data_IF_289091252566
#
_entry.id   IF_289091252566
#
_cell.length_a   1.000
_cell.length_b   1.000
_cell.length_c   1.000
_cell.angle_alpha   90.00
_cell.angle_beta   90.00
_cell.angle_gamma   90.00
#
_symmetry.space_group_name_H-M   'P 1'
#
loop_
_entity.id
_entity.type
_entity.pdbx_description
1 polymer ?
#
# COMPACT_ATOMS: atom_id res chain seq x y z
N UNK A 1 -56.19 -2.96 -29.42
CA UNK A 1 -55.69 -4.00 -28.73
C UNK A 1 -54.14 -4.02 -29.22
N UNK A 2 -53.67 -3.66 -27.21
CA UNK A 2 -52.18 -2.82 -27.65
C UNK A 2 -51.24 -4.12 -26.67
N UNK A 3 -50.87 -4.39 -27.19
CA UNK A 3 -49.47 -5.38 -26.73
C UNK A 3 -48.45 -4.93 -25.35
N UNK A 4 -48.57 -5.68 -25.00
CA UNK A 4 -47.66 -5.06 -23.29
C UNK A 4 -46.42 -4.81 -23.99
N UNK A 5 -45.90 -3.59 -23.30
CA UNK A 5 -44.57 -2.70 -23.70
C UNK A 5 -42.94 -3.62 -23.70
N UNK A 6 -42.35 -3.40 -23.96
CA UNK A 6 -40.94 -3.27 -23.72
C UNK A 6 -40.14 -3.61 -22.44
N UNK A 7 -40.08 -5.00 -22.39
CA UNK A 7 -38.93 -5.71 -21.23
C UNK A 7 -37.98 -5.07 -21.15
N UNK A 8 -37.34 -4.25 -20.91
CA UNK A 8 -36.11 -3.90 -20.25
C UNK A 8 -35.92 -3.65 -19.11
N UNK A 9 -36.15 -3.70 -18.07
CA UNK A 9 -35.83 -2.99 -16.77
C UNK A 9 -33.99 -2.57 -16.50
N UNK A 10 -34.07 -1.17 -16.63
CA UNK A 10 -32.51 -0.74 -15.93
C UNK A 10 -32.30 -1.01 -14.49
N UNK A 11 -31.42 -2.08 -15.15
CA UNK A 11 -30.55 -2.46 -13.82
C UNK A 11 -29.94 -1.72 -12.61
N UNK A 12 -30.63 -1.65 -11.83
CA UNK A 12 -29.64 -0.82 -10.79
C UNK A 12 -28.18 -0.98 -10.73
N UNK A 13 -28.09 0.49 -10.54
CA UNK A 13 -26.13 0.83 -10.56
C UNK A 13 -25.21 -0.01 -9.76
N UNK A 14 -26.01 -0.31 -8.68
CA UNK A 14 -26.01 -1.12 -7.64
C UNK A 14 -25.32 -2.84 -8.38
N UNK A 15 -26.44 -3.53 -8.72
CA UNK A 15 -26.37 -4.79 -9.46
C UNK A 15 -24.79 -5.10 -10.46
N UNK A 16 -23.83 -3.92 -10.64
CA UNK A 16 -23.05 -4.04 -11.90
C UNK A 16 -21.40 -4.09 -10.92
N UNK A 17 -21.99 -3.42 -9.56
CA UNK A 17 -20.46 -3.58 -8.90
C UNK A 17 -20.84 -4.40 -7.64
N UNK A 18 -21.46 -5.62 -7.61
CA UNK A 18 -21.43 -6.30 -6.88
C UNK A 18 -21.90 -7.49 -7.47
N UNK A 19 -21.50 -7.79 -8.51
CA UNK A 19 -21.23 -9.15 -9.24
C UNK A 19 -20.12 -10.33 -8.63
N UNK A 20 -20.73 -11.69 -8.67
CA UNK A 20 -19.53 -11.93 -7.83
C UNK A 20 -18.53 -12.38 -8.77
N UNK A 21 -18.43 -12.19 -9.90
CA UNK A 21 -17.34 -12.58 -10.43
C UNK A 21 -16.21 -11.16 -11.20
N UNK A 22 -16.96 -9.97 -9.99
CA UNK A 22 -15.85 -8.81 -10.44
C UNK A 22 -15.58 -8.49 -8.79
N UNK A 23 -15.83 -9.17 -7.68
CA UNK A 23 -15.16 -9.37 -6.49
C UNK A 23 -13.90 -9.67 -6.33
N UNK A 24 -13.03 -10.89 -7.31
CA UNK A 24 -11.54 -10.78 -7.29
C UNK A 24 -10.87 -9.64 -7.91
N UNK A 25 -11.35 -8.95 -8.83
CA UNK A 25 -10.93 -8.23 -9.77
C UNK A 25 -10.28 -6.84 -8.44
N UNK A 26 -11.87 -6.25 -7.84
CA UNK A 26 -11.36 -5.31 -6.40
C UNK A 26 -10.15 -6.05 -5.88
N UNK A 27 -10.47 -7.52 -5.03
CA UNK A 27 -9.50 -7.56 -4.51
C UNK A 27 -7.70 -7.57 -4.96
N UNK A 28 -7.82 -8.05 -6.58
CA UNK A 28 -6.25 -7.61 -6.80
C UNK A 28 -6.12 -6.25 -7.22
N UNK A 29 -7.05 -5.59 -7.78
CA UNK A 29 -6.41 -4.32 -7.96
C UNK A 29 -5.99 -3.44 -6.94
N UNK A 30 -6.93 -3.34 -5.59
CA UNK A 30 -7.08 -3.21 -4.43
C UNK A 30 -6.17 -3.58 -3.24
N UNK A 31 -5.80 -4.48 -3.36
CA UNK A 31 -4.34 -5.55 -2.64
C UNK A 31 -3.20 -4.48 -3.32
N UNK A 32 -3.00 -4.38 -5.11
CA UNK A 32 -1.93 -3.82 -5.79
C UNK A 32 -2.12 -2.20 -5.32
N UNK A 33 -3.32 -1.54 -5.03
CA UNK A 33 -2.67 -0.48 -5.00
C UNK A 33 -2.17 -0.10 -3.29
N UNK A 34 -2.91 -0.93 -2.77
CA UNK A 34 -2.62 -1.22 -0.91
C UNK A 34 -1.14 -1.33 -1.09
N UNK A 35 -0.58 -2.26 -1.09
CA UNK A 35 0.94 -2.88 -0.97
C UNK A 35 1.92 -1.69 -1.45
N UNK A 36 1.20 -1.23 -3.19
CA UNK A 36 2.12 -0.22 -3.73
C UNK A 36 1.82 0.81 -2.61
N UNK A 37 1.04 1.86 -2.12
CA UNK A 37 1.10 2.33 -1.09
C UNK A 37 1.75 2.26 0.38
N UNK A 38 1.82 1.02 0.52
CA UNK A 38 2.52 0.82 1.62
C UNK A 38 4.08 0.51 1.18
N UNK A 39 4.43 -0.05 0.27
CA UNK A 39 5.88 0.15 0.25
C UNK A 39 6.58 1.62 -0.23
N UNK A 40 5.68 2.45 -0.95
CA UNK A 40 6.09 3.99 -0.98
C UNK A 40 6.63 4.76 0.41
N UNK A 41 5.51 4.41 1.06
CA UNK A 41 5.12 4.78 2.48
C UNK A 41 6.91 4.25 3.17
N UNK A 42 7.34 2.61 3.11
CA UNK A 42 8.12 2.37 3.59
C UNK A 42 9.55 3.03 2.78
N UNK A 43 9.48 3.08 1.47
CA UNK A 43 10.52 4.49 0.97
C UNK A 43 10.96 5.33 1.28
N UNK A 44 9.63 6.09 1.29
CA UNK A 44 9.88 7.40 1.84
C UNK A 44 10.72 7.27 2.88
N UNK A 45 9.97 6.45 4.00
CA UNK A 45 10.57 5.93 4.94
C UNK A 45 12.42 5.37 5.30
N UNK A 46 12.93 5.79 4.44
CA UNK A 46 14.25 5.01 4.45
C UNK A 46 15.64 6.10 5.06
N UNK A 47 16.61 6.21 5.39
CA UNK A 47 17.19 6.05 6.15
C UNK A 47 18.24 7.11 4.88
N UNK A 48 17.99 7.19 3.45
CA UNK A 48 18.96 7.71 2.59
C UNK A 48 17.79 8.75 2.40
N UNK A 49 16.54 8.96 2.82
CA UNK A 49 15.40 10.21 2.65
C UNK A 49 15.52 11.22 3.77
N UNK A 50 15.92 12.23 3.50
CA UNK A 50 16.05 13.53 4.52
C UNK A 50 14.78 14.70 4.17
N UNK A 51 13.84 14.36 4.87
CA UNK A 51 12.30 15.07 4.92
C UNK A 51 13.05 16.61 5.95
N UNK A 52 13.24 16.28 6.90
CA UNK A 52 13.82 17.55 7.57
C UNK A 52 15.26 17.86 7.64
N UNK A 53 15.60 18.53 7.17
CA UNK A 53 16.69 19.37 6.71
C UNK A 53 17.39 19.92 8.04
N UNK A 54 16.51 20.79 8.96
CA UNK A 54 17.25 21.69 10.19
C UNK A 54 17.66 20.76 10.90
N UNK A 55 16.56 20.06 11.78
CA UNK A 55 16.70 19.21 13.10
C UNK A 55 17.50 17.70 12.65
N UNK A 56 17.08 17.04 11.31
CA UNK A 56 18.03 16.00 11.17
C UNK A 56 18.65 15.33 9.91
N UNK A 57 19.41 16.79 9.71
CA UNK A 57 19.95 16.81 8.04
C UNK A 57 20.59 15.79 7.34
N UNK A 58 20.83 14.15 8.92
CA UNK A 58 21.73 13.09 8.48
C UNK A 58 20.96 11.98 8.85
N UNK A 59 20.12 11.80 8.60
CA UNK A 59 19.32 10.63 9.20
C UNK A 59 20.10 9.09 9.12
N UNK A 60 21.00 9.09 8.44
CA UNK A 60 21.85 7.49 8.88
C UNK A 60 22.80 8.00 9.51
N UNK A 61 23.10 8.83 9.92
CA UNK A 61 23.89 9.05 11.46
C UNK A 61 23.29 8.14 12.98
N UNK A 62 21.73 8.17 12.75
CA UNK A 62 21.04 7.51 13.78
C UNK A 62 21.12 5.95 14.05
N UNK A 63 22.02 5.58 12.83
CA UNK A 63 21.79 3.60 12.67
C UNK A 63 22.17 3.16 13.41
N UNK A 64 22.06 2.50 14.33
CA UNK A 64 22.89 1.43 15.13
C UNK A 64 23.66 0.30 14.32
N UNK A 65 24.66 -0.41 13.99
CA UNK A 65 25.35 -1.61 13.60
C UNK A 65 24.72 -2.79 13.39
N UNK A 66 23.59 -2.40 14.86
CA UNK A 66 22.85 -4.11 14.69
C UNK A 66 21.72 -4.07 14.11
N UNK A 67 21.30 -2.89 13.36
CA UNK A 67 20.04 -2.60 13.03
C UNK A 67 19.95 -3.44 11.72
N UNK A 68 19.19 -3.88 11.40
CA UNK A 68 18.44 -4.57 9.89
C UNK A 68 18.06 -3.22 9.26
N UNK A 69 18.95 -2.55 8.08
CA UNK A 69 18.04 -1.32 7.36
C UNK A 69 17.32 -1.77 6.00
N UNK A 70 17.41 -3.18 5.83
CA UNK A 70 16.96 -3.55 4.24
C UNK A 70 15.22 -4.26 4.72
N UNK A 71 14.79 -4.68 3.45
CA UNK A 71 13.33 -5.18 4.24
C UNK A 71 13.63 -6.41 4.41
N UNK A 72 14.25 -7.11 3.90
CA UNK A 72 14.79 -8.77 4.66
C UNK A 72 15.97 -8.88 4.27
N UNK A 73 16.63 -9.88 5.58
CA UNK A 73 17.64 -10.36 5.12
C UNK A 73 17.93 -11.91 5.05
N UNK A 74 18.46 -12.66 4.76
CA UNK A 74 18.13 -14.28 4.40
C UNK A 74 19.03 -15.16 5.73
N UNK A 75 20.03 -14.45 6.55
CA UNK A 75 20.89 -14.89 7.60
C UNK A 75 20.27 -13.74 8.18
N UNK A 76 19.66 -14.15 9.60
CA UNK A 76 19.09 -12.72 10.25
C UNK A 76 20.13 -12.91 11.52
N UNK A 77 21.45 -12.01 11.21
CA UNK A 77 22.26 -11.71 11.63
C UNK A 77 22.05 -10.25 13.00
N UNK A 78 21.31 -9.42 12.81
CA UNK A 78 20.76 -7.94 13.18
C UNK A 78 19.57 -8.73 14.42
N UNK A 79 20.24 -7.76 15.56
CA UNK A 79 18.47 -8.20 16.75
C UNK A 79 17.73 -6.97 16.42
N UNK A 80 18.06 -5.66 16.23
CA UNK A 80 16.92 -4.85 15.95
C UNK A 80 16.43 -5.00 14.67
N UNK A 81 14.76 -3.95 13.97
CA UNK A 81 14.78 -3.66 12.75
C UNK A 81 14.73 -1.94 12.44
N UNK A 82 15.08 -1.62 11.18
CA UNK A 82 14.69 0.20 11.52
C UNK A 82 13.85 0.17 11.87
N UNK A 83 13.32 1.27 12.81
CA UNK A 83 12.28 2.27 12.43
C UNK A 83 12.58 3.34 12.55
N UNK A 84 11.67 4.74 11.94
CA UNK A 84 11.96 5.79 12.40
C UNK A 84 10.62 6.37 12.89
N UNK A 85 11.04 7.31 13.68
CA UNK A 85 9.25 7.99 14.42
C UNK A 85 9.51 9.59 14.16
N UNK A 86 10.62 9.70 13.46
CA UNK A 86 10.70 11.41 12.91
C UNK A 86 11.16 11.33 11.34
N UNK A 87 10.59 12.21 10.84
CA UNK A 87 10.72 12.37 9.02
C UNK A 87 11.66 13.85 9.83
#
# INVERSE_FOLDING_TARGET
>A
MSGPAAGRAARSFWSIWYKPEIIPIYITVGGACGLAGWYLTRLARGPEVVWDRRNNPYPWQNIDQDTQVKLMTVNQQFSKSYSRDRL
#
